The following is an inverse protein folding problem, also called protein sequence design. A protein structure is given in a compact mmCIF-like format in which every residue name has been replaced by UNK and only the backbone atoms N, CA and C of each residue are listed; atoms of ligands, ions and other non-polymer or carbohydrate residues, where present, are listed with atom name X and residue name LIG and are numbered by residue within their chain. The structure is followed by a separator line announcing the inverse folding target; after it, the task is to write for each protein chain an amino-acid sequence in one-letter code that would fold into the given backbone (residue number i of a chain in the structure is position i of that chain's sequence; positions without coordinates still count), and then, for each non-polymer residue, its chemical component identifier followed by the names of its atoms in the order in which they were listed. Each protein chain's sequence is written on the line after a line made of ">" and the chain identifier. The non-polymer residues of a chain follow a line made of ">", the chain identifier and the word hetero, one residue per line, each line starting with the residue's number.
data_IF_304246138233
#
_entry.id   IF_304246138233
#
_cell.length_a   1.000
_cell.length_b   1.000
_cell.length_c   1.000
_cell.angle_alpha   90.00
_cell.angle_beta   90.00
_cell.angle_gamma   90.00
#
_symmetry.space_group_name_H-M   'P 1'
#
loop_
_entity.id
_entity.type
_entity.pdbx_description
1 polymer ?
#
# COMPACT_ATOMS: atom_id res chain seq x y z
N UNK A 1 -16.92 -22.44 -9.74
CA UNK A 1 -16.18 -21.92 -9.06
C UNK A 1 -15.71 -21.43 -7.86
N UNK A 2 -14.07 -21.72 -7.19
CA UNK A 2 -13.73 -21.93 -6.14
C UNK A 2 -13.51 -20.41 -5.23
N UNK A 3 -13.85 -20.62 -3.87
CA UNK A 3 -14.18 -19.42 -3.21
C UNK A 3 -13.03 -18.61 -3.13
N UNK A 4 -11.25 -18.80 -3.69
CA UNK A 4 -10.32 -18.15 -3.92
C UNK A 4 -10.82 -17.26 -5.20
N UNK A 5 -11.55 -17.89 -5.94
CA UNK A 5 -11.89 -16.98 -7.32
C UNK A 5 -12.33 -15.76 -7.07
N UNK A 6 -13.64 -16.24 -6.13
CA UNK A 6 -14.88 -15.42 -6.05
C UNK A 6 -14.29 -14.30 -4.85
N UNK A 7 -13.38 -14.30 -3.57
CA UNK A 7 -12.91 -13.32 -2.84
C UNK A 7 -11.92 -12.57 -3.95
N UNK A 8 -10.64 -13.10 -4.72
CA UNK A 8 -10.14 -12.00 -5.52
C UNK A 8 -11.55 -11.01 -6.23
N UNK A 9 -12.38 -11.36 -6.96
CA UNK A 9 -13.45 -10.47 -8.05
C UNK A 9 -14.04 -9.97 -6.77
N UNK A 10 -14.67 -10.01 -5.45
CA UNK A 10 -15.04 -8.82 -4.71
C UNK A 10 -13.98 -7.99 -4.33
N UNK A 11 -13.21 -8.68 -3.19
CA UNK A 11 -11.93 -7.24 -2.99
C UNK A 11 -11.34 -6.52 -4.29
N UNK A 12 -11.12 -7.19 -5.31
CA UNK A 12 -11.19 -6.21 -6.34
C UNK A 12 -12.02 -5.17 -7.12
N UNK A 13 -13.30 -5.55 -6.65
CA UNK A 13 -14.30 -4.33 -6.56
C UNK A 13 -14.21 -3.24 -5.86
N UNK A 14 -13.78 -3.80 -4.22
CA UNK A 14 -13.74 -3.01 -3.10
C UNK A 14 -12.72 -1.82 -3.34
N UNK A 15 -11.45 -2.39 -3.45
CA UNK A 15 -10.39 -1.90 -3.84
C UNK A 15 -10.55 -0.48 -5.20
N UNK A 16 -10.82 -1.32 -5.78
CA UNK A 16 -11.31 0.09 -6.98
C UNK A 16 -12.29 1.14 -6.63
N UNK A 17 -13.10 0.98 -5.66
CA UNK A 17 -13.64 1.82 -5.10
C UNK A 17 -13.27 2.74 -4.23
N UNK A 18 -11.92 2.27 -3.58
CA UNK A 18 -11.42 3.54 -2.54
C UNK A 18 -10.12 3.70 -2.49
N UNK A 19 -9.70 3.30 -4.42
CA UNK A 19 -8.32 3.81 -4.75
C UNK A 19 -8.02 4.65 -4.39
N UNK A 20 -6.81 4.87 -4.91
CA UNK A 20 -6.37 6.23 -5.35
C UNK A 20 -6.41 6.67 -6.98
N UNK A 21 -6.28 7.91 -6.80
CA UNK A 21 -6.62 8.64 -8.93
C UNK A 21 -5.28 8.53 -9.50
N UNK A 22 -5.53 7.41 -10.66
CA UNK A 22 -4.82 7.52 -11.61
C UNK A 22 -2.89 8.23 -11.55
N UNK A 23 -2.16 7.45 -11.40
CA UNK A 23 -0.77 7.86 -11.37
C UNK A 23 -0.55 8.41 -10.07
N UNK A 24 -1.09 8.40 -8.81
CA UNK A 24 -0.69 8.57 -7.51
C UNK A 24 0.18 7.57 -7.07
N UNK A 25 -0.15 6.34 -7.25
CA UNK A 25 0.66 4.87 -6.25
C UNK A 25 1.55 4.58 -7.33
N UNK A 26 2.44 3.67 -7.00
CA UNK A 26 3.79 3.38 -7.80
C UNK A 26 4.54 2.18 -6.80
N UNK A 27 4.73 0.90 -8.06
CA UNK A 27 5.45 -0.31 -7.11
C UNK A 27 7.04 -0.33 -7.49
N UNK A 28 8.06 0.10 -7.12
CA UNK A 28 9.19 -0.18 -7.07
C UNK A 28 10.01 -1.35 -7.13
N UNK A 29 10.13 -2.06 -7.68
CA UNK A 29 10.58 -3.70 -8.05
C UNK A 29 12.05 -3.35 -7.20
N UNK A 30 12.90 -3.95 -5.92
CA UNK A 30 14.08 -3.53 -5.77
C UNK A 30 14.56 -1.84 -5.65
N UNK A 31 13.64 -1.12 -5.66
CA UNK A 31 13.66 0.00 -5.69
C UNK A 31 13.76 0.81 -7.04
N UNK A 32 13.76 0.05 -7.76
CA UNK A 32 14.56 0.53 -9.13
C UNK A 32 13.51 1.45 -10.49
N UNK A 33 13.75 2.89 -10.84
CA UNK A 33 13.15 3.85 -11.91
C UNK A 33 12.83 3.26 -13.21
N UNK A 34 12.11 3.41 -14.19
CA UNK A 34 10.68 3.26 -13.65
C UNK A 34 8.96 2.71 -12.88
N UNK A 35 8.84 2.71 -11.88
CA UNK A 35 8.20 1.71 -11.30
C UNK A 35 6.93 1.65 -11.91
N UNK A 36 6.21 0.54 -11.64
CA UNK A 36 4.89 0.13 -12.27
C UNK A 36 3.89 0.81 -11.34
N UNK A 37 2.54 1.77 -12.21
CA UNK A 37 1.82 2.11 -11.71
C UNK A 37 0.69 0.56 -10.94
N UNK A 38 0.26 0.90 -9.48
CA UNK A 38 -0.67 0.39 -9.37
C UNK A 38 -2.26 0.91 -9.20
N UNK A 39 -2.92 0.54 -10.57
CA UNK A 39 -4.13 1.37 -10.57
C UNK A 39 -5.01 1.08 -9.21
N UNK A 40 -5.60 -0.17 -8.56
CA UNK A 40 -5.84 -0.56 -7.69
C UNK A 40 -5.38 -0.71 -6.26
N UNK A 41 -5.18 0.52 -5.68
CA UNK A 41 -4.65 0.22 -4.60
C UNK A 41 -5.07 1.32 -3.31
N UNK A 42 -5.48 1.00 -2.47
CA UNK A 42 -6.03 2.39 -1.04
C UNK A 42 -4.70 2.39 -0.65
N UNK A 43 -4.61 3.76 -0.46
CA UNK A 43 -3.39 4.17 0.40
C UNK A 43 -3.85 5.05 1.77
N UNK A 44 -3.76 5.00 2.73
CA UNK A 44 -3.79 5.40 3.90
C UNK A 44 -2.32 6.42 4.64
N UNK A 45 -2.53 7.57 4.90
CA UNK A 45 -1.28 8.10 5.12
C UNK A 45 -1.83 7.96 6.61
N UNK A 46 -0.42 7.77 7.14
CA UNK A 46 -0.20 8.66 9.09
C UNK A 46 -0.86 9.15 9.39
N UNK A 47 -1.71 9.06 10.49
CA UNK A 47 -2.53 9.51 11.16
C UNK A 47 -1.42 10.42 12.20
N UNK A 48 -0.85 12.21 11.88
CA UNK A 48 -0.27 12.46 12.65
C UNK A 48 -1.10 13.60 13.56
N UNK A 49 -1.01 13.50 15.00
CA UNK A 49 -1.32 14.15 15.77
C UNK A 49 0.13 15.44 16.31
N UNK A 50 -0.25 16.67 16.58
CA UNK A 50 0.77 17.61 16.90
C UNK A 50 0.67 17.28 18.13
N UNK A 51 1.93 17.86 18.89
CA UNK A 51 1.70 17.87 20.38
C UNK A 51 1.30 19.40 20.67
N UNK A 52 0.85 19.64 21.09
CA UNK A 52 0.20 21.36 21.30
C UNK A 52 1.33 21.78 22.77
N UNK A 53 2.04 21.25 23.04
CA UNK A 53 2.99 21.82 24.18
C UNK A 53 4.57 21.91 23.27
N UNK A 54 4.96 20.82 22.64
CA UNK A 54 6.14 20.85 22.21
C UNK A 54 5.91 21.62 20.70
N UNK A 55 5.20 21.57 20.11
CA UNK A 55 4.95 21.19 18.52
C UNK A 55 5.11 20.05 17.71
N UNK A 56 6.11 18.90 18.34
CA UNK A 56 6.46 18.03 17.57
C UNK A 56 5.37 16.97 17.15
N UNK A 57 5.38 16.90 15.79
CA UNK A 57 4.59 15.78 15.22
C UNK A 57 4.97 14.31 15.76
N UNK A 58 4.02 14.00 16.30
CA UNK A 58 3.48 12.80 17.14
C UNK A 58 2.81 11.70 16.26
N UNK A 59 3.50 10.42 15.70
CA UNK A 59 2.30 9.25 15.00
C UNK A 59 2.91 8.41 15.48
N UNK A 60 1.64 7.51 16.32
CA UNK A 60 1.70 6.10 16.21
C UNK A 60 1.15 5.53 15.23
N UNK A 61 1.23 5.90 14.13
CA UNK A 61 0.41 5.51 12.81
C UNK A 61 1.36 5.06 11.79
N UNK A 62 1.55 4.09 11.19
CA UNK A 62 2.50 3.95 9.90
C UNK A 62 1.52 3.79 8.86
N UNK A 63 2.02 4.62 7.62
CA UNK A 63 1.09 4.34 6.51
C UNK A 63 1.14 3.23 5.65
N UNK A 64 -0.25 3.02 5.16
CA UNK A 64 -0.41 1.70 4.78
C UNK A 64 -0.97 1.67 3.39
N UNK A 65 -0.31 0.73 2.73
CA UNK A 65 -1.11 0.04 1.74
C UNK A 65 -1.93 -1.02 1.44
N UNK A 66 -2.79 -1.43 1.45
CA UNK A 66 -4.14 -2.26 0.57
C UNK A 66 -4.25 -2.66 -1.07
N UNK A 67 -4.18 -3.34 -1.28
CA UNK A 67 -3.51 -4.15 -2.87
C UNK A 67 -3.96 -5.44 -2.71
N UNK A 68 -5.14 -5.78 -3.76
CA UNK A 68 -4.69 -7.22 -4.46
C UNK A 68 -3.45 -8.02 -4.58
N UNK A 69 -3.22 -9.11 -4.23
CA UNK A 69 -2.08 -9.87 -4.45
C UNK A 69 -1.92 -10.26 -5.31
N UNK A 70 -2.85 -10.24 -6.73
CA UNK A 70 -2.93 -10.57 -8.07
C UNK A 70 -2.17 -9.13 -8.86
N UNK A 71 -2.42 -8.11 -8.46
CA UNK A 71 -2.26 -6.52 -8.63
C UNK A 71 -0.86 -6.52 -8.32
N UNK A 72 -0.03 -6.99 -7.46
CA UNK A 72 1.73 -6.74 -7.29
C UNK A 72 2.18 -7.62 -8.72
N UNK A 73 3.27 -6.73 -8.95
CA UNK A 73 4.12 -7.08 -10.18
C UNK A 73 5.33 -8.32 -9.48
N UNK A 74 5.35 -8.30 -8.15
CA UNK A 74 6.39 -9.50 -7.69
C UNK A 74 5.62 -9.57 -6.06
N UNK A 75 5.95 -10.52 -5.49
CA UNK A 75 5.78 -10.93 -4.09
C UNK A 75 6.63 -9.71 -3.37
N UNK A 76 6.34 -8.98 -2.56
CA UNK A 76 7.02 -7.85 -1.59
C UNK A 76 7.77 -8.51 -0.80
N UNK A 77 8.87 -7.54 -0.89
CA UNK A 77 10.11 -7.80 -0.44
C UNK A 77 10.54 -6.24 0.40
N UNK A 78 11.90 -6.75 1.51
CA UNK A 78 12.19 -5.28 2.39
C UNK A 78 13.15 -4.44 1.07
N UNK A 79 13.27 -5.12 -0.12
CA UNK A 79 14.18 -4.34 -0.85
C UNK A 79 12.96 -3.37 -2.00
N UNK A 80 11.96 -3.55 -2.12
CA UNK A 80 10.96 -3.09 -3.11
C UNK A 80 10.47 -1.75 -1.99
N UNK A 81 10.20 -0.32 -2.80
CA UNK A 81 9.43 0.62 -2.36
C UNK A 81 8.37 0.57 -3.16
N UNK A 82 7.47 1.86 -2.25
CA UNK A 82 6.04 2.41 -2.79
C UNK A 82 6.45 3.89 -2.81
N UNK A 83 6.26 4.24 -3.85
CA UNK A 83 6.29 5.91 -4.29
C UNK A 83 4.06 5.68 -4.04
N UNK A 84 3.69 6.89 -3.01
CA UNK A 84 2.11 7.09 -3.47
C UNK A 84 2.01 8.33 -2.66
N UNK A 85 1.17 9.55 -3.46
CA UNK A 85 1.39 10.70 -3.57
C UNK A 85 2.73 11.71 -3.30
N UNK A 86 3.40 11.47 -4.45
CA UNK A 86 4.76 11.70 -4.28
C UNK A 86 5.97 11.42 -3.43
N UNK A 87 5.08 10.88 -2.49
CA UNK A 87 6.38 10.15 -1.41
C UNK A 87 7.07 9.03 -1.53
N UNK A 88 8.13 8.76 -1.41
CA UNK A 88 8.41 7.38 -1.03
C UNK A 88 8.68 6.67 0.39
N UNK A 89 8.43 5.42 0.44
CA UNK A 89 8.13 4.40 1.22
C UNK A 89 9.05 3.30 0.61
N UNK A 90 9.86 2.78 2.07
CA UNK A 90 10.07 1.24 2.09
C UNK A 90 9.18 0.05 2.73
N UNK A 91 8.91 -1.04 2.57
CA UNK A 91 8.19 -1.84 2.88
C UNK A 91 8.26 -2.26 4.63
N UNK A 92 7.81 -2.37 5.22
CA UNK A 92 8.10 -2.75 6.85
C UNK A 92 7.58 -3.89 7.29
N UNK A 93 6.26 -4.06 7.07
CA UNK A 93 5.70 -5.38 7.26
C UNK A 93 4.61 -5.85 6.02
N UNK A 94 4.38 -7.11 5.79
CA UNK A 94 3.50 -7.53 5.05
C UNK A 94 2.44 -8.60 5.70
N UNK A 95 1.09 -8.15 5.04
CA UNK A 95 0.51 -8.75 6.13
C UNK A 95 -0.65 -9.51 5.19
N UNK A 96 -0.91 -10.54 4.52
CA UNK A 96 -1.87 -11.44 3.72
C UNK A 96 -2.52 -11.61 4.60
N UNK A 97 -4.14 -11.26 3.46
CA UNK A 97 -5.94 -11.60 4.55
C UNK A 97 -5.62 -13.41 4.59
N UNK A 98 -4.86 -14.04 3.74
CA UNK A 98 -5.18 -15.66 3.98
C UNK A 98 -5.41 -15.61 2.11
N UNK A 99 -6.04 -14.96 1.80
CA UNK A 99 -7.18 -15.50 0.75
C UNK A 99 -6.86 -14.58 -0.96
N UNK A 100 -6.35 -13.19 -0.54
CA UNK A 100 -6.68 -12.59 -2.11
C UNK A 100 -5.95 -11.12 -2.03
N UNK A 101 -6.19 -10.53 -0.56
CA UNK A 101 -5.52 -8.94 -0.44
C UNK A 101 -4.09 -8.81 0.22
N UNK A 102 -3.83 -7.68 0.32
CA UNK A 102 -2.61 -7.70 1.51
C UNK A 102 -2.27 -6.34 1.80
N UNK A 103 -2.37 -6.16 3.43
CA UNK A 103 -1.96 -5.27 3.58
C UNK A 103 -0.43 -4.84 4.15
N UNK A 104 0.07 -3.61 3.18
CA UNK A 104 1.63 -3.51 3.52
C UNK A 104 1.84 -2.40 4.60
N UNK A 105 2.40 -2.38 5.68
CA UNK A 105 3.06 -1.43 6.51
C UNK A 105 3.58 -0.65 6.00
N UNK A 106 4.20 0.76 5.85
CA UNK A 106 5.13 1.10 5.17
C UNK A 106 5.35 2.17 6.22
N UNK A 107 6.97 2.59 5.52
CA UNK A 107 8.07 3.52 6.70
C UNK A 107 8.10 4.40 5.60
N UNK A 108 8.44 5.31 5.96
CA UNK A 108 9.30 6.80 5.33
C UNK A 108 10.48 6.54 5.16
N UNK A 109 10.95 6.07 3.39
CA UNK A 109 11.95 6.38 3.10
C UNK A 109 13.15 7.04 3.50
#
# INVERSE_FOLDING_TARGET
>A
MGWASMAGRMLGVAVKTFNEEPGTVWWLTDGVEPGVQLPKAVFDSAHITVDTETGAPISSLNPVLGVCLVDLPNEPTNRDRVRARGQLYRINDVQPDGVAGVTIILKKA
#
